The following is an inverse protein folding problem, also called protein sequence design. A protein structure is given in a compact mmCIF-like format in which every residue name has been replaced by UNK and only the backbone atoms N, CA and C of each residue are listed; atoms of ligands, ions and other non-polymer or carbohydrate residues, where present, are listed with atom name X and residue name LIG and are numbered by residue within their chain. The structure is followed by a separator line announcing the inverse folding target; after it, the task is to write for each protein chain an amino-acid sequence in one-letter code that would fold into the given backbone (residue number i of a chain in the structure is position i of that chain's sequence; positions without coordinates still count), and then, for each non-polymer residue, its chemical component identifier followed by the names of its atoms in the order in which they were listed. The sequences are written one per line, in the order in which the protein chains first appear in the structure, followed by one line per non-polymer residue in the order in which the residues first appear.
data_IF_408094909768
#
_entry.id   IF_408094909768
#
_cell.length_a   1.000
_cell.length_b   1.000
_cell.length_c   1.000
_cell.angle_alpha   90.00
_cell.angle_beta   90.00
_cell.angle_gamma   90.00
#
_symmetry.space_group_name_H-M   'P 1'
#
loop_
_entity.id
_entity.type
_entity.pdbx_description
1 polymer ?
#
# COMPACT_ATOMS: atom_id res chain seq x y z
N UNK A 1 -18.72 2.11 -7.77
CA UNK A 1 -17.53 1.25 -7.65
C UNK A 1 -17.11 1.33 -6.00
N UNK A 2 -15.99 -0.20 -5.78
CA UNK A 2 -15.44 -0.20 -5.01
C UNK A 2 -14.64 0.71 -3.43
N UNK A 3 -15.11 0.08 -2.60
CA UNK A 3 -13.70 0.82 -1.61
C UNK A 3 -12.03 0.72 -1.97
N UNK A 4 -12.01 2.00 -2.11
CA UNK A 4 -9.88 1.86 -2.88
C UNK A 4 -9.11 1.23 -2.28
N UNK A 5 -7.67 1.11 -2.59
CA UNK A 5 -6.79 0.30 -1.81
C UNK A 5 -5.78 0.80 -2.49
N UNK A 6 -5.09 1.05 -0.98
CA UNK A 6 -3.99 1.83 -1.33
C UNK A 6 -2.47 1.02 -1.65
N UNK A 7 -1.69 1.79 -2.87
CA UNK A 7 -0.62 0.51 -2.70
C UNK A 7 0.72 1.34 -2.50
N UNK A 8 1.59 0.64 -1.46
CA UNK A 8 2.58 1.47 -1.30
C UNK A 8 4.17 0.56 -1.97
N UNK A 9 4.64 1.28 -2.99
CA UNK A 9 5.66 0.17 -3.81
C UNK A 9 4.78 0.40 -5.06
N UNK A 10 5.49 0.70 -6.15
CA UNK A 10 5.06 0.52 -7.66
C UNK A 10 5.98 -0.50 -8.31
N UNK A 11 6.74 -1.50 -7.85
CA UNK A 11 7.56 -2.20 -8.34
C UNK A 11 7.21 -3.20 -9.09
N UNK A 12 7.34 -4.39 -9.50
CA UNK A 12 6.93 -5.11 -10.32
C UNK A 12 5.84 -6.18 -9.68
N UNK A 13 6.14 -6.39 -8.79
CA UNK A 13 4.73 -6.97 -7.79
C UNK A 13 3.82 -6.08 -7.33
N UNK A 14 4.08 -5.32 -7.18
CA UNK A 14 3.19 -3.67 -6.61
C UNK A 14 1.90 -3.66 -7.90
N UNK A 15 2.83 -3.32 -9.02
CA UNK A 15 2.22 -3.17 -10.35
C UNK A 15 1.53 -4.57 -10.56
N UNK A 16 1.60 -5.40 -10.55
CA UNK A 16 0.87 -7.09 -10.45
C UNK A 16 -0.85 -7.07 -9.95
N UNK A 17 -0.58 -5.98 -8.47
CA UNK A 17 -1.67 -6.36 -7.64
C UNK A 17 -2.51 -5.17 -8.19
N UNK A 18 -1.48 -4.03 -8.26
CA UNK A 18 -2.79 -2.80 -8.91
C UNK A 18 -3.31 -2.98 -10.00
N UNK A 19 -2.98 -3.75 -10.73
CA UNK A 19 -3.93 -4.39 -11.64
C UNK A 19 -5.34 -5.16 -11.79
N UNK A 20 -4.58 -6.37 -10.86
CA UNK A 20 -5.68 -7.16 -10.32
C UNK A 20 -7.26 -6.11 -9.48
N UNK A 21 -6.80 -5.23 -8.71
CA UNK A 21 -7.66 -4.52 -7.82
C UNK A 21 -8.08 -3.82 -8.93
N UNK A 22 -7.80 -2.93 -9.89
CA UNK A 22 -8.32 -2.31 -10.99
C UNK A 22 -9.58 -3.49 -11.76
N UNK A 23 -8.83 -4.23 -12.18
CA UNK A 23 -9.89 -5.79 -12.77
C UNK A 23 -10.66 -5.63 -11.83
N UNK A 24 -10.86 -6.04 -10.69
CA UNK A 24 -11.95 -6.37 -10.01
C UNK A 24 -12.82 -5.01 -9.20
N UNK A 25 -12.44 -3.94 -10.01
CA UNK A 25 -13.40 -3.01 -9.69
C UNK A 25 -12.79 -1.67 -8.43
N UNK A 26 -11.99 -1.96 -7.79
CA UNK A 26 -11.34 -1.25 -6.88
C UNK A 26 -10.54 -0.20 -7.18
N UNK A 27 -10.31 0.81 -6.94
CA UNK A 27 -9.69 2.34 -7.36
C UNK A 27 -8.41 2.07 -6.80
N UNK A 28 -7.55 1.86 -7.47
CA UNK A 28 -6.08 2.10 -6.54
C UNK A 28 -5.47 3.26 -6.68
N UNK A 29 -4.70 3.82 -5.52
CA UNK A 29 -3.96 4.71 -5.26
C UNK A 29 -2.36 4.67 -4.91
N UNK A 30 -1.93 4.68 -5.68
CA UNK A 30 -0.26 4.06 -6.00
C UNK A 30 0.56 5.26 -5.00
N UNK A 31 1.36 4.75 -3.91
CA UNK A 31 2.47 5.43 -3.19
C UNK A 31 3.70 5.28 -3.37
N UNK A 32 3.87 6.56 -3.72
CA UNK A 32 5.57 6.39 -4.25
C UNK A 32 6.39 7.25 -2.29
N UNK A 33 8.28 6.99 -2.60
CA UNK A 33 8.62 7.84 -1.65
C UNK A 33 8.71 9.01 -1.38
N UNK A 34 7.98 9.62 -2.32
CA UNK A 34 7.61 11.22 -2.02
C UNK A 34 6.40 11.78 -1.44
N UNK A 35 5.56 10.37 -1.58
CA UNK A 35 4.00 10.82 -0.85
C UNK A 35 4.05 11.08 0.62
N UNK A 36 3.55 12.00 0.73
CA UNK A 36 2.73 12.22 2.12
C UNK A 36 1.32 11.13 2.78
N UNK A 37 2.65 10.41 3.97
CA UNK A 37 1.34 9.80 4.23
C UNK A 37 0.13 10.01 4.80
N UNK A 38 0.61 10.77 5.59
CA UNK A 38 -0.41 11.30 6.75
C UNK A 38 -1.29 12.77 6.00
N UNK A 39 -1.05 13.18 4.95
CA UNK A 39 -2.06 14.21 4.12
C UNK A 39 -2.80 12.94 3.29
N UNK A 40 -2.44 11.67 2.43
CA UNK A 40 -3.40 11.07 1.92
C UNK A 40 -4.31 9.98 2.92
N UNK A 41 -3.72 9.82 4.29
CA UNK A 41 -5.05 9.23 5.33
C UNK A 41 -5.60 10.26 5.73
N UNK A 42 -5.70 11.38 5.89
CA UNK A 42 -6.96 12.48 5.68
C UNK A 42 -7.64 12.53 4.60
N UNK A 43 -7.01 11.86 3.69
CA UNK A 43 -8.23 12.05 2.43
C UNK A 43 -8.64 10.81 2.15
N UNK A 44 -7.73 9.53 2.07
CA UNK A 44 -8.70 8.12 2.42
C UNK A 44 -8.31 7.72 4.17
N UNK A 45 -9.08 8.00 5.09
CA UNK A 45 -9.00 7.30 6.15
C UNK A 45 -9.58 5.89 6.31
N UNK A 46 -10.05 5.27 5.69
CA UNK A 46 -10.68 4.20 5.64
C UNK A 46 -10.70 3.55 4.55
N UNK A 47 -9.38 3.10 4.02
CA UNK A 47 -9.03 2.59 2.60
C UNK A 47 -9.73 0.88 2.64
N UNK A 48 -9.97 0.14 1.33
CA UNK A 48 -10.02 -1.25 1.62
C UNK A 48 -9.21 -2.07 2.37
N UNK A 49 -7.86 -1.71 1.87
CA UNK A 49 -6.74 -2.41 2.25
C UNK A 49 -5.72 -1.17 1.94
N UNK A 50 -4.16 -1.50 2.66
CA UNK A 50 -3.01 -0.78 2.49
C UNK A 50 -1.92 -1.75 2.06
N UNK A 51 -2.04 -2.19 0.76
CA UNK A 51 -0.76 -3.27 0.53
C UNK A 51 0.52 -2.27 0.74
N UNK A 52 1.38 -3.34 1.56
CA UNK A 52 2.88 -2.78 1.55
C UNK A 52 3.74 -3.66 0.41
N UNK A 53 3.66 -2.97 -0.74
CA UNK A 53 5.03 -4.14 -1.60
C UNK A 53 6.34 -3.39 -1.76
N UNK A 54 7.17 -2.71 -0.90
CA UNK A 54 8.49 -2.59 -0.79
C UNK A 54 9.48 -3.46 -0.45
N UNK A 55 10.80 -2.96 -0.76
CA UNK A 55 11.84 -4.14 -0.21
C UNK A 55 11.87 -4.43 1.12
N UNK A 56 12.48 -5.57 1.18
CA UNK A 56 13.02 -5.85 2.64
C UNK A 56 13.50 -4.11 4.07
N UNK A 57 14.85 -3.51 3.29
CA UNK A 57 15.39 -2.78 3.59
C UNK A 57 14.87 -1.27 3.85
N UNK A 58 13.12 -1.04 2.73
CA UNK A 58 12.40 0.16 3.08
C UNK A 58 11.66 -0.23 3.89
N UNK A 59 11.25 -1.34 4.32
CA UNK A 59 9.83 -1.86 5.30
C UNK A 59 9.92 -0.97 6.11
N UNK A 60 10.80 -1.12 6.91
CA UNK A 60 10.61 -0.46 8.49
C UNK A 60 10.55 1.39 8.58
N UNK A 61 11.28 1.61 7.18
CA UNK A 61 10.74 2.94 7.47
C UNK A 61 9.54 3.35 6.88
N UNK A 62 9.21 2.97 6.14
CA UNK A 62 7.38 2.57 5.99
C UNK A 62 6.14 2.58 7.49
N UNK A 63 6.31 1.22 7.78
CA UNK A 63 5.93 1.02 8.55
C UNK A 63 5.67 2.32 9.44
N UNK A 64 6.70 2.83 10.18
CA UNK A 64 7.22 3.72 11.11
C UNK A 64 6.50 5.35 10.84
N UNK A 65 6.15 4.99 9.19
CA UNK A 65 5.45 6.46 8.73
C UNK A 65 3.94 6.34 8.47
N UNK A 66 3.40 5.01 8.99
CA UNK A 66 2.45 4.12 8.62
C UNK A 66 1.19 5.46 10.01
N UNK A 67 0.63 5.72 8.60
CA UNK A 67 -1.00 6.64 9.51
C UNK A 67 -1.93 5.49 10.60
N UNK A 68 -1.86 5.90 11.89
CA UNK A 68 -2.57 4.89 12.87
C UNK A 68 -4.13 4.55 12.44
N UNK A 69 -4.67 5.26 11.65
CA UNK A 69 -5.77 5.03 10.84
C UNK A 69 -5.66 3.75 10.03
N UNK A 70 -4.74 3.60 9.84
CA UNK A 70 -4.62 2.28 8.70
C UNK A 70 -3.84 0.93 9.19
N UNK A 71 -3.71 1.01 10.51
CA UNK A 71 -3.03 -0.48 10.91
C UNK A 71 -3.60 -1.39 10.67
N UNK A 72 -5.45 -1.43 10.85
CA UNK A 72 -6.01 -2.64 10.86
C UNK A 72 -6.15 -3.13 9.77
N UNK A 73 -5.49 -2.53 8.73
CA UNK A 73 -5.88 -2.24 7.58
C UNK A 73 -4.74 -2.89 6.11
N UNK A 74 -3.80 -3.05 6.96
CA UNK A 74 -2.39 -3.23 6.76
C UNK A 74 -2.29 -4.82 5.75
N UNK A 75 -1.36 -4.44 4.51
CA UNK A 75 -1.55 -6.20 4.24
C UNK A 75 0.25 -5.91 3.48
N UNK A 76 0.81 -7.08 4.35
CA UNK A 76 2.37 -7.16 3.78
C UNK A 76 2.73 -7.85 3.00
N UNK A 77 3.34 -7.45 1.85
CA UNK A 77 3.80 -8.13 0.54
C UNK A 77 4.96 -8.19 0.15
N UNK A 78 5.86 -9.03 1.70
CA UNK A 78 7.38 -9.32 1.76
C UNK A 78 7.63 -10.94 0.99
N UNK A 79 8.79 -10.72 0.16
CA UNK A 79 8.92 -12.05 -0.51
C UNK A 79 9.81 -12.87 1.14
N UNK A 80 9.47 -14.18 1.25
CA UNK A 80 10.66 -14.55 2.45
C UNK A 80 12.60 -14.55 1.57
N UNK A 81 13.16 -14.45 2.68
CA UNK A 81 14.50 -15.00 1.96
C UNK A 81 14.27 -15.46 2.15
N UNK A 82 14.27 -16.79 0.74
CA UNK A 82 14.89 -17.51 0.36
C UNK A 82 16.37 -17.82 1.02
N UNK A 83 16.58 -18.93 1.75
CA UNK A 83 17.77 -19.14 2.78
C UNK A 83 19.13 -18.97 1.89
#
# INVERSE_FOLDING_TARGET
MKSPIVVIGIGEMGSVFARGFLRTGHPVYPVTRDTDLAAMAKRLPSPERVLVAVAENTLHAVLEQMPAAWHSRLALLQNELLP
#
